data_IF_076305610987
#
_entry.id   IF_076305610987
#
_cell.length_a   1.000
_cell.length_b   1.000
_cell.length_c   1.000
_cell.angle_alpha   90.00
_cell.angle_beta   90.00
_cell.angle_gamma   90.00
#
_symmetry.space_group_name_H-M   'P 1'
#
loop_
_entity.id
_entity.type
_entity.pdbx_description
1 polymer ?
#
# COMPACT_ATOMS: atom_id res chain seq x y z
N UNK A 1 -27.49 -14.19 24.26
CA UNK A 1 -26.19 -13.92 23.40
C UNK A 1 -26.30 -12.81 23.02
N UNK A 2 -25.87 -11.56 23.61
CA UNK A 2 -26.19 -10.28 23.17
C UNK A 2 -24.76 -10.25 21.77
N UNK A 3 -25.36 -9.66 20.72
CA UNK A 3 -24.58 -9.40 19.38
C UNK A 3 -23.47 -7.85 20.06
N UNK A 4 -22.74 -7.96 19.71
CA UNK A 4 -21.11 -7.05 20.08
C UNK A 4 -21.55 -6.02 19.32
N UNK A 5 -22.06 -4.74 20.13
CA UNK A 5 -22.29 -3.54 19.86
C UNK A 5 -21.13 -2.88 18.95
N UNK A 6 -20.93 -2.66 17.80
CA UNK A 6 -20.10 -2.40 16.30
C UNK A 6 -20.73 -0.95 16.76
N UNK A 7 -20.48 0.11 17.67
CA UNK A 7 -20.60 1.37 18.63
C UNK A 7 -19.56 2.48 17.28
N UNK A 8 -19.94 2.82 16.14
CA UNK A 8 -19.95 3.60 15.60
C UNK A 8 -18.11 4.53 16.19
N UNK A 9 -17.35 3.91 15.79
CA UNK A 9 -15.95 4.24 15.81
C UNK A 9 -15.48 4.58 14.51
N UNK A 10 -15.66 5.94 14.46
CA UNK A 10 -15.14 6.69 13.01
C UNK A 10 -13.73 5.99 13.18
N UNK A 11 -13.45 5.42 12.33
CA UNK A 11 -11.96 5.25 11.97
C UNK A 11 -11.13 6.14 12.19
N UNK A 12 -10.09 5.58 13.21
CA UNK A 12 -9.04 7.32 13.57
C UNK A 12 -8.21 7.61 12.11
N UNK A 13 -9.08 7.86 11.51
CA UNK A 13 -8.10 8.18 10.17
C UNK A 13 -6.90 9.54 10.24
N UNK A 14 -6.15 9.00 10.43
CA UNK A 14 -4.59 9.46 10.91
C UNK A 14 -4.16 9.54 9.67
N UNK A 15 -3.27 10.43 9.16
CA UNK A 15 -3.09 11.18 8.20
C UNK A 15 -0.78 10.53 9.19
N UNK A 16 -1.01 10.39 10.16
CA UNK A 16 -0.04 9.90 10.40
C UNK A 16 0.40 8.00 9.94
N UNK A 17 -0.58 7.49 10.21
CA UNK A 17 -1.26 6.16 10.39
C UNK A 17 -0.90 6.18 8.82
N UNK A 18 -1.38 6.45 7.73
CA UNK A 18 -1.46 6.14 6.42
C UNK A 18 0.13 6.27 6.17
N UNK A 19 0.97 7.70 6.76
CA UNK A 19 2.67 7.92 6.39
C UNK A 19 3.22 6.47 6.96
N UNK A 20 3.09 6.22 8.51
CA UNK A 20 3.58 4.65 8.55
C UNK A 20 3.63 3.73 7.83
N UNK A 21 2.18 3.45 7.04
CA UNK A 21 1.92 2.39 5.85
C UNK A 21 2.50 2.78 5.06
N UNK A 22 2.62 3.68 4.53
CA UNK A 22 3.50 4.10 3.13
C UNK A 22 4.79 3.63 3.18
N UNK A 23 5.23 4.17 4.44
CA UNK A 23 7.01 4.49 4.75
C UNK A 23 7.40 2.67 4.79
N UNK A 24 6.83 1.82 5.25
CA UNK A 24 6.65 0.56 5.25
C UNK A 24 6.58 -0.49 3.88
N UNK A 25 5.86 0.00 3.36
CA UNK A 25 4.98 -0.27 2.09
C UNK A 25 6.79 0.04 1.24
N UNK A 26 7.38 1.15 1.09
CA UNK A 26 8.17 1.71 0.35
C UNK A 26 9.43 0.96 0.63
N UNK A 27 9.68 0.88 2.19
CA UNK A 27 10.89 0.18 2.87
C UNK A 27 10.46 -1.43 2.31
N UNK A 28 9.69 -1.87 2.09
CA UNK A 28 9.89 -3.62 1.91
C UNK A 28 9.82 -3.46 0.69
N UNK A 29 9.18 -2.62 -0.45
CA UNK A 29 9.72 -2.96 -1.67
C UNK A 29 11.34 -1.85 -1.84
N UNK A 30 11.81 -1.36 -1.47
CA UNK A 30 12.98 -0.68 -1.90
C UNK A 30 14.05 -1.94 -1.45
N UNK A 31 13.70 -3.13 -0.61
CA UNK A 31 14.49 -4.11 -0.44
C UNK A 31 14.51 -5.09 -1.64
N UNK A 32 13.33 -5.13 -2.49
CA UNK A 32 13.39 -5.89 -3.79
C UNK A 32 13.68 -5.28 -4.66
N UNK A 33 13.60 -3.99 -4.83
CA UNK A 33 14.10 -3.39 -6.41
C UNK A 33 15.14 -1.72 -6.34
N UNK A 34 16.00 -2.18 -4.96
CA UNK A 34 17.19 -1.32 -4.82
C UNK A 34 17.09 0.30 -4.61
N UNK A 35 16.04 0.75 -5.43
CA UNK A 35 16.05 2.41 -5.25
C UNK A 35 14.53 2.61 -4.57
N UNK A 36 14.57 3.65 -4.00
CA UNK A 36 13.30 4.35 -3.73
C UNK A 36 11.91 4.58 -4.88
N UNK A 37 12.87 5.07 -5.89
CA UNK A 37 11.91 5.78 -6.81
C UNK A 37 11.38 4.63 -7.70
N UNK A 38 11.95 3.46 -8.27
CA UNK A 38 11.71 2.05 -8.65
C UNK A 38 10.34 1.64 -7.59
N UNK A 39 10.47 1.60 -6.10
CA UNK A 39 9.36 1.54 -5.58
C UNK A 39 8.00 2.20 -5.52
N UNK A 40 8.33 3.27 -5.21
CA UNK A 40 7.43 4.49 -5.53
C UNK A 40 6.39 4.67 -6.72
N UNK A 41 7.05 4.26 -7.72
CA UNK A 41 6.77 3.89 -9.09
C UNK A 41 5.63 2.34 -9.43
N UNK A 42 6.62 1.73 -8.90
CA UNK A 42 5.70 0.27 -8.78
C UNK A 42 4.47 0.23 -8.21
N UNK A 43 4.28 0.48 -6.80
CA UNK A 43 3.27 0.88 -5.77
C UNK A 43 2.40 1.68 -6.48
N UNK A 44 2.65 2.68 -7.42
CA UNK A 44 1.87 3.25 -8.04
C UNK A 44 1.09 2.70 -8.74
N UNK A 45 1.93 1.77 -9.63
CA UNK A 45 1.20 0.80 -10.91
C UNK A 45 0.37 -0.37 -10.11
N UNK A 46 0.84 -0.76 -9.58
CA UNK A 46 0.14 -1.59 -8.55
C UNK A 46 -0.83 -1.62 -7.56
N UNK A 47 -1.37 -0.38 -7.20
CA UNK A 47 -2.12 0.39 -6.18
C UNK A 47 -3.55 0.89 -6.34
N UNK A 48 -3.01 1.82 -7.73
CA UNK A 48 -3.62 2.90 -8.59
C UNK A 48 -3.63 4.17 -7.63
N UNK A 49 -2.41 4.59 -6.75
CA UNK A 49 -2.51 5.84 -6.07
C UNK A 49 -1.30 6.33 -7.44
N UNK A 50 -1.08 7.78 -6.90
CA UNK A 50 -0.33 8.85 -7.60
C UNK A 50 1.39 8.78 -6.74
N UNK A 51 2.01 8.80 -7.48
CA UNK A 51 3.43 9.05 -6.79
C UNK A 51 3.60 10.03 -6.01
N UNK A 52 2.66 11.68 -6.52
CA UNK A 52 2.80 12.71 -5.57
C UNK A 52 2.00 12.09 -4.64
N UNK A 53 0.82 11.62 -4.09
CA UNK A 53 0.15 10.85 -2.97
C UNK A 53 1.44 10.45 -1.95
N UNK A 54 1.78 9.23 -2.48
CA UNK A 54 3.15 8.61 -1.91
C UNK A 54 3.91 9.44 -1.50
N UNK A 55 4.57 10.32 -2.30
CA UNK A 55 5.30 11.14 -2.34
C UNK A 55 5.43 12.08 -0.64
N UNK A 56 4.05 12.26 -0.92
CA UNK A 56 3.63 13.59 0.25
C UNK A 56 3.38 12.95 1.33
N UNK A 57 2.88 11.97 1.45
CA UNK A 57 2.81 10.79 2.39
C UNK A 57 3.58 10.40 3.44
N UNK A 58 4.81 9.76 2.28
CA UNK A 58 6.08 9.63 2.69
C UNK A 58 7.18 10.81 4.00
N UNK A 59 7.02 11.63 2.92
CA UNK A 59 7.86 13.09 3.93
C UNK A 59 6.92 13.27 4.68
N UNK A 60 5.42 13.17 5.42
CA UNK A 60 4.93 13.20 6.05
C UNK A 60 4.33 14.75 6.23
N UNK A 61 4.03 15.38 5.26
CA UNK A 61 3.82 16.45 4.71
C UNK A 61 2.11 16.75 4.40
N UNK A 62 1.61 15.33 4.71
CA UNK A 62 -0.24 15.54 4.78
C UNK A 62 -0.61 16.05 6.33
N UNK A 63 -1.28 17.45 6.11
CA UNK A 63 -1.61 17.13 7.68
C UNK A 63 -2.90 16.46 7.85
N UNK A 64 -4.33 16.21 7.14
CA UNK A 64 -5.06 15.66 6.62
C UNK A 64 -4.78 14.60 5.34
N UNK A 65 -5.23 13.41 5.49
CA UNK A 65 -5.59 12.76 4.61
C UNK A 65 -7.32 12.02 4.94
N UNK A 66 -7.18 11.86 3.50
CA UNK A 66 -9.48 11.93 3.46
C UNK A 66 -9.26 10.31 3.64
N UNK A 67 -10.49 9.75 3.73
CA UNK A 67 -11.08 8.73 4.26
C UNK A 67 -11.08 8.14 3.22
N UNK A 68 -11.14 8.25 1.85
CA UNK A 68 -11.14 7.20 1.07
C UNK A 68 -9.32 6.58 0.78
N UNK A 69 -8.38 7.92 0.55
CA UNK A 69 -7.16 7.44 0.78
C UNK A 69 -6.32 6.84 1.50
N UNK A 70 -6.75 6.75 2.89
CA UNK A 70 -6.49 6.32 4.03
C UNK A 70 -7.26 4.66 4.00
N UNK A 71 -8.37 4.82 3.40
CA UNK A 71 -8.75 2.94 2.97
C UNK A 71 -7.66 2.14 2.06
N UNK A 72 -7.58 3.00 0.91
CA UNK A 72 -6.52 2.52 -0.18
C UNK A 72 -5.59 2.67 0.26
N UNK A 73 -4.57 3.11 1.06
CA UNK A 73 -3.31 2.98 1.43
C UNK A 73 -3.35 1.76 2.62
N UNK A 74 -4.33 1.58 3.30
CA UNK A 74 -4.24 0.49 4.10
C UNK A 74 -4.44 -0.96 3.20
N UNK A 75 -5.48 -0.74 2.57
CA UNK A 75 -5.65 -2.24 1.71
C UNK A 75 -4.67 -2.55 0.56
N UNK A 76 -4.19 -1.11 0.03
CA UNK A 76 -2.34 -1.51 -0.80
C UNK A 76 -1.36 -2.36 0.55
N UNK A 77 -1.70 -1.77 1.86
CA UNK A 77 -0.41 -2.25 2.79
C UNK A 77 -0.48 -3.30 3.33
N UNK A 78 -1.90 -4.00 3.64
CA UNK A 78 -2.35 -5.16 3.84
C UNK A 78 -2.01 -6.17 2.51
N UNK A 79 -2.44 -6.25 1.06
CA UNK A 79 -1.96 -6.61 -0.34
C UNK A 79 -0.09 -6.75 0.11
N UNK A 80 -0.01 -6.05 0.14
CA UNK A 80 1.41 -6.21 0.55
C UNK A 80 2.37 -7.04 1.17
N UNK A 81 1.64 -7.07 2.37
CA UNK A 81 1.57 -7.55 3.57
C UNK A 81 1.41 -9.35 3.08
N UNK A 82 0.01 -9.46 2.64
CA UNK A 82 -0.16 -10.66 2.05
C UNK A 82 1.04 -11.40 1.04
N UNK A 83 1.48 -10.38 0.16
CA UNK A 83 2.37 -11.16 -0.92
C UNK A 83 4.11 -11.60 -0.55
N UNK A 84 3.98 -10.79 0.63
CA UNK A 84 5.43 -11.09 1.19
C UNK A 84 5.49 -12.06 2.41
N UNK A 85 4.09 -12.32 2.40
CA UNK A 85 3.86 -13.81 3.74
C UNK A 85 3.95 -14.94 2.25
N UNK A 86 3.27 -14.81 1.09
CA UNK A 86 3.09 -15.88 0.67
C UNK A 86 4.03 -15.97 -0.38
N UNK A 87 5.48 -15.22 -0.51
CA UNK A 87 6.63 -15.57 -0.97
C UNK A 87 7.50 -16.53 0.07
N UNK A 88 7.07 -15.55 1.15
CA UNK A 88 8.29 -16.31 2.26
C UNK A 88 8.13 -17.76 2.72
N UNK A 89 6.07 -18.37 2.65
CA UNK A 89 5.79 -19.41 2.53
C UNK A 89 5.95 -20.50 0.84
N UNK A 90 6.08 -19.70 0.18
CA UNK A 90 6.64 -20.36 -0.83
C UNK A 90 8.36 -21.09 -1.20
N UNK A 91 9.20 -20.18 -0.21
CA UNK A 91 10.20 -20.44 -0.02
C UNK A 91 10.67 -21.68 1.01
N UNK A 92 9.55 -21.58 2.33
CA UNK A 92 9.56 -22.75 3.21
C UNK A 92 9.08 -23.94 2.52
N UNK A 93 8.17 -23.98 1.63
CA UNK A 93 8.22 -25.16 0.07
C UNK A 93 9.16 -25.72 -0.27
N UNK A 94 9.47 -24.72 -0.54
CA UNK A 94 10.77 -25.07 -1.66
C UNK A 94 11.96 -25.74 -0.93
N UNK A 95 12.31 -25.00 0.31
CA UNK A 95 13.41 -25.66 1.52
C UNK A 95 13.11 -26.96 1.91
N UNK A 96 11.84 -27.22 2.38
CA UNK A 96 11.18 -28.38 2.52
C UNK A 96 11.22 -29.24 1.48
N UNK A 97 11.07 -29.15 0.22
CA UNK A 97 11.16 -30.30 -0.57
C UNK A 97 12.52 -30.24 -1.23
N UNK A 98 13.61 -29.39 -0.55
CA UNK A 98 14.86 -29.80 -1.00
C UNK A 98 15.41 -30.52 0.22
N UNK A 99 14.59 -31.10 0.75
CA UNK A 99 15.19 -32.12 2.02
C UNK A 99 16.12 -31.38 3.07
N UNK A 100 15.48 -29.69 3.53
CA UNK A 100 16.32 -29.29 4.83
C UNK A 100 15.75 -29.58 5.67
N UNK A 101 16.49 -30.62 6.63
CA UNK A 101 15.40 -30.90 8.04
C UNK A 101 15.14 -30.23 8.91
N UNK A 102 15.00 -28.81 8.50
CA UNK A 102 13.88 -28.08 9.23
C UNK A 102 12.59 -28.27 8.99
N UNK A 103 11.99 -28.87 9.98
CA UNK A 103 10.29 -29.50 9.75
C UNK A 103 9.63 -27.66 10.62
N UNK A 104 9.83 -26.38 9.98
CA UNK A 104 9.32 -25.39 10.12
C UNK A 104 7.39 -25.18 10.44
N UNK A 105 6.81 -26.48 10.28
CA UNK A 105 5.76 -26.47 10.66
C UNK A 105 4.53 -25.56 10.97
N UNK A 106 5.13 -24.95 12.40
CA UNK A 106 4.96 -23.87 13.03
C UNK A 106 5.07 -22.50 12.69
N UNK A 107 5.96 -22.72 11.96
CA UNK A 107 6.22 -20.87 10.73
C UNK A 107 5.12 -20.70 9.63
N UNK A 108 4.79 -22.22 9.02
CA UNK A 108 3.94 -22.25 7.80
C UNK A 108 2.40 -22.12 8.53
N UNK A 109 2.14 -22.39 9.35
CA UNK A 109 0.62 -22.40 9.94
C UNK A 109 0.40 -21.10 10.68
N UNK A 110 1.65 -20.55 11.53
CA UNK A 110 1.43 -18.93 11.30
C UNK A 110 1.51 -17.96 10.25
N UNK A 111 2.45 -18.35 9.16
CA UNK A 111 2.33 -17.69 8.31
C UNK A 111 0.54 -17.37 7.78
N UNK A 112 0.11 -18.90 7.05
CA UNK A 112 -1.24 -19.03 6.47
C UNK A 112 -2.18 -18.46 7.53
N UNK A 113 -2.29 -18.70 8.97
CA UNK A 113 -3.07 -17.42 9.69
C UNK A 113 -3.41 -16.05 9.47
N UNK A 114 -1.83 -15.43 9.23
CA UNK A 114 -1.86 -14.01 8.85
C UNK A 114 -2.08 -13.49 7.60
N UNK A 115 -2.41 -15.09 6.86
CA UNK A 115 -2.74 -14.67 5.72
C UNK A 115 -4.34 -14.87 5.58
N UNK A 116 -4.87 -15.70 5.96
CA UNK A 116 -6.06 -15.62 6.06
C UNK A 116 -6.25 -14.50 6.69
N UNK A 117 -5.92 -13.78 8.29
CA UNK A 117 -7.06 -12.38 8.89
C UNK A 117 -6.72 -11.56 7.75
N UNK A 118 -5.61 -11.11 7.03
CA UNK A 118 -5.25 -10.08 6.46
C UNK A 118 -6.60 -10.49 5.45
N UNK A 119 -6.56 -11.44 4.78
CA UNK A 119 -7.93 -11.69 3.90
C UNK A 119 -9.13 -11.11 4.54
N UNK A 120 -9.30 -11.50 5.31
CA UNK A 120 -10.51 -10.84 6.32
C UNK A 120 -10.69 -9.31 6.03
N UNK A 121 -9.46 -8.60 6.40
CA UNK A 121 -9.49 -7.88 6.72
C UNK A 121 -9.50 -6.51 5.72
N UNK A 122 -9.04 -6.93 4.30
CA UNK A 122 -9.21 -6.63 3.00
C UNK A 122 -10.89 -6.61 2.72
N UNK A 123 -11.28 -5.33 2.73
CA UNK A 123 -12.14 -5.18 2.22
C UNK A 123 -12.45 -5.28 0.55
N UNK A 124 -13.14 -6.01 -0.08
CA UNK A 124 -13.10 -5.68 -0.95
C UNK A 124 -12.39 -4.54 -2.42
N UNK A 125 -11.14 -4.39 -2.77
CA UNK A 125 -10.46 -3.71 -3.64
C UNK A 125 -11.30 -4.02 -4.43
N UNK A 126 -12.23 -3.16 -5.21
CA UNK A 126 -13.24 -3.48 -6.87
C UNK A 126 -11.71 -3.79 -7.56
N UNK A 127 -11.38 -4.38 -8.60
CA UNK A 127 -10.61 -4.77 -9.18
C UNK A 127 -11.71 -4.17 -10.56
N UNK A 128 -11.31 -2.83 -10.78
CA UNK A 128 -11.80 -2.07 -11.89
C UNK A 128 -11.85 -0.56 -12.09
N UNK A 129 -12.14 0.16 -10.68
CA UNK A 129 -12.63 1.24 -10.98
C UNK A 129 -11.61 2.12 -11.80
N UNK A 130 -12.06 2.17 -13.26
CA UNK A 130 -10.49 3.49 -14.12
C UNK A 130 -11.14 4.39 -13.98
N UNK A 131 -9.57 5.04 -13.63
CA UNK A 131 -9.44 6.24 -12.88
C UNK A 131 -9.81 7.09 -14.26
N UNK A 132 -11.02 7.69 -13.92
CA UNK A 132 -11.55 9.02 -14.57
C UNK A 132 -10.74 9.93 -14.69
N UNK A 133 -10.52 10.18 -15.94
CA UNK A 133 -9.49 11.30 -16.25
C UNK A 133 -9.82 12.80 -15.69
N UNK A 134 -8.67 13.18 -14.98
CA UNK A 134 -8.24 14.26 -14.73
C UNK A 134 -7.32 14.90 -15.53
N UNK A 135 -7.80 15.92 -16.81
CA UNK A 135 -7.70 16.56 -17.73
C UNK A 135 -6.87 17.68 -17.05
N UNK A 136 -5.75 17.89 -16.82
CA UNK A 136 -4.87 19.19 -16.78
C UNK A 136 -5.01 19.55 -18.02
N UNK A 137 -5.82 19.67 -18.80
CA UNK A 137 -5.66 21.07 -19.61
C UNK A 137 -5.51 22.08 -19.23
N UNK A 138 -5.16 23.50 -19.34
CA UNK A 138 -5.16 25.10 -19.14
C UNK A 138 -3.63 25.28 -17.67
N UNK A 139 -2.54 25.41 -18.34
CA UNK A 139 -1.56 26.73 -18.08
C UNK A 139 -0.63 26.45 -19.26
N UNK A 140 -0.79 26.86 -20.56
CA UNK A 140 0.21 27.43 -21.42
C UNK A 140 0.24 28.71 -21.44
N UNK A 141 0.56 29.70 -20.66
CA UNK A 141 1.21 30.81 -20.05
C UNK A 141 2.13 31.03 -20.56
N UNK A 142 2.62 31.33 -22.30
CA UNK A 142 3.16 32.56 -22.77
C UNK A 142 4.47 33.04 -21.74
N UNK A 143 5.27 32.46 -21.90
CA UNK A 143 6.50 34.18 -21.75
C UNK A 143 7.37 34.60 -22.85
N UNK A 144 6.44 35.34 -23.80
CA UNK A 144 6.45 36.02 -24.93
C UNK A 144 5.85 37.56 -24.58
N UNK A 145 6.30 38.41 -24.39
CA UNK A 145 6.58 39.97 -24.37
C UNK A 145 7.47 40.70 -23.46
N UNK A 146 8.21 41.31 -23.93
CA UNK A 146 8.42 42.63 -24.62
C UNK A 146 7.54 43.68 -23.81
N UNK A 147 8.52 44.68 -22.98
CA UNK A 147 7.73 45.88 -22.53
C UNK A 147 9.46 46.69 -22.36
N UNK A 148 9.72 47.14 -23.92
CA UNK A 148 10.65 48.23 -23.90
C UNK A 148 10.23 49.32 -23.23
N UNK A 149 11.19 50.14 -22.81
CA UNK A 149 10.69 51.48 -22.78
C UNK A 149 12.05 52.09 -22.50
#
# INVERSE_FOLDING_TARGET
MALPNFGNEVPKVSATTATEYVREMVKLETMSSGTKEAAMRKLSRDYGLTVSQLTHLHKAKAKTCDVSLYARVKAAYLDRCAKVAARLLHTLEIEEASGADAHDQDLVDRLTGILAEVATKRAPLHPGAKVGGFTDADETADQSRDWGH
#
